data_IF_623015104030
#
_entry.id   IF_623015104030
#
_cell.length_a   1.000
_cell.length_b   1.000
_cell.length_c   1.000
_cell.angle_alpha   90.00
_cell.angle_beta   90.00
_cell.angle_gamma   90.00
#
_symmetry.space_group_name_H-M   'P 1'
#
loop_
_entity.id
_entity.type
_entity.pdbx_description
1 polymer ?
2 non-polymer ?
3 non-polymer ?
4 water ?
#
# COMPACT_ATOMS: atom_id res chain seq x y z
N UNK A 3 16.49 -18.03 1.56
CA UNK A 3 16.02 -17.99 0.15
C UNK A 3 14.73 -17.20 0.08
N UNK A 4 14.71 -16.17 -0.76
CA UNK A 4 13.50 -15.46 -1.14
C UNK A 4 12.65 -16.35 -2.06
N UNK A 5 11.33 -16.24 -1.91
CA UNK A 5 10.32 -16.84 -2.81
C UNK A 5 9.11 -15.91 -2.87
N UNK A 6 8.60 -15.68 -4.07
CA UNK A 6 7.35 -14.93 -4.25
C UNK A 6 6.12 -15.75 -3.83
N UNK A 7 6.28 -17.07 -3.67
CA UNK A 7 5.17 -17.95 -3.24
C UNK A 7 5.18 -18.31 -1.74
N UNK A 8 6.04 -17.63 -0.97
CA UNK A 8 6.03 -17.72 0.49
C UNK A 8 6.09 -16.37 1.15
N UNK A 9 5.73 -16.28 2.43
CA UNK A 9 5.97 -15.03 3.16
C UNK A 9 7.42 -14.98 3.58
N UNK A 10 8.12 -13.89 3.28
CA UNK A 10 9.55 -13.78 3.55
C UNK A 10 9.75 -12.86 4.74
N UNK A 11 10.75 -13.11 5.61
CA UNK A 11 11.06 -12.18 6.74
C UNK A 11 11.71 -10.90 6.21
N UNK A 12 11.84 -9.86 7.04
CA UNK A 12 12.44 -8.60 6.59
C UNK A 12 13.87 -8.71 6.01
N UNK A 13 14.73 -9.51 6.65
CA UNK A 13 16.08 -9.78 6.11
C UNK A 13 15.98 -10.34 4.70
N UNK A 14 15.05 -11.27 4.49
CA UNK A 14 14.82 -11.77 3.11
C UNK A 14 14.35 -10.62 2.15
N UNK A 15 13.44 -9.72 2.61
CA UNK A 15 12.86 -8.71 1.69
C UNK A 15 13.95 -7.69 1.39
N UNK A 16 14.73 -7.33 2.41
CA UNK A 16 15.74 -6.29 2.21
C UNK A 16 16.75 -6.74 1.14
N UNK A 17 17.31 -7.92 1.32
CA UNK A 17 18.21 -8.51 0.34
C UNK A 17 17.55 -8.64 -1.02
N UNK A 18 16.25 -8.99 -1.06
CA UNK A 18 15.58 -9.07 -2.37
C UNK A 18 15.54 -7.73 -3.10
N UNK A 19 15.35 -6.61 -2.39
CA UNK A 19 15.26 -5.29 -3.00
C UNK A 19 16.59 -4.83 -3.56
N UNK A 20 17.69 -5.24 -2.92
CA UNK A 20 19.05 -4.95 -3.40
C UNK A 20 19.28 -5.80 -4.65
N UNK A 21 18.79 -7.03 -4.61
CA UNK A 21 19.06 -7.97 -5.69
C UNK A 21 18.18 -7.72 -6.95
N UNK A 22 16.84 -7.68 -6.81
CA UNK A 22 15.99 -7.32 -7.93
C UNK A 22 16.38 -5.99 -8.65
N UNK A 23 17.01 -5.06 -7.93
CA UNK A 23 17.55 -3.81 -8.46
C UNK A 23 18.79 -4.05 -9.32
N UNK A 24 19.84 -4.61 -8.75
CA UNK A 24 21.09 -4.92 -9.49
C UNK A 24 20.90 -5.88 -10.67
N UNK A 25 19.89 -6.75 -10.61
CA UNK A 25 19.60 -7.72 -11.68
C UNK A 25 18.75 -7.13 -12.81
N UNK A 26 18.07 -6.02 -12.54
CA UNK A 26 17.21 -5.32 -13.51
C UNK A 26 17.45 -3.83 -13.44
N UNK A 27 18.69 -3.39 -13.73
CA UNK A 27 19.08 -2.04 -13.41
C UNK A 27 18.46 -0.99 -14.33
N UNK A 28 17.90 -1.44 -15.45
CA UNK A 28 17.29 -0.50 -16.38
C UNK A 28 15.82 -0.29 -16.10
N UNK A 29 15.18 -1.29 -15.48
CA UNK A 29 13.77 -1.18 -15.06
C UNK A 29 13.56 -0.67 -13.61
N UNK A 30 14.56 -0.86 -12.74
CA UNK A 30 14.41 -0.58 -11.31
C UNK A 30 15.58 0.16 -10.68
N UNK A 31 15.27 1.15 -9.86
CA UNK A 31 16.25 1.76 -8.95
C UNK A 31 15.72 1.84 -7.49
N UNK A 32 16.64 1.88 -6.54
CA UNK A 32 16.25 1.81 -5.15
C UNK A 32 16.86 2.91 -4.34
N UNK A 33 16.00 3.67 -3.66
CA UNK A 33 16.45 4.61 -2.65
C UNK A 33 16.05 4.14 -1.22
N UNK A 34 16.68 4.72 -0.20
CA UNK A 34 16.18 4.72 1.17
C UNK A 34 15.50 6.07 1.35
N UNK A 35 14.23 6.08 1.73
CA UNK A 35 13.53 7.37 1.82
C UNK A 35 13.48 7.89 3.24
N UNK A 36 14.02 7.11 4.17
CA UNK A 36 13.97 7.42 5.59
C UNK A 36 14.54 6.22 6.29
N UNK A 37 14.49 6.24 7.62
CA UNK A 37 14.76 5.07 8.48
C UNK A 37 13.58 4.80 9.43
N UNK A 38 13.37 3.55 9.82
CA UNK A 38 12.33 3.27 10.85
C UNK A 38 12.71 3.73 12.29
N UNK A 39 11.74 3.67 13.19
CA UNK A 39 11.99 3.94 14.61
C UNK A 39 13.25 3.15 15.09
N UNK A 40 13.33 1.86 14.72
CA UNK A 40 14.49 1.07 15.12
C UNK A 40 15.74 1.24 14.24
N UNK A 41 15.69 2.21 13.32
CA UNK A 41 16.78 2.54 12.41
C UNK A 41 16.93 1.69 11.15
N UNK A 42 15.89 0.95 10.79
CA UNK A 42 15.82 0.21 9.52
C UNK A 42 15.55 1.17 8.33
N UNK A 43 16.27 0.99 7.21
CA UNK A 43 16.03 1.75 5.96
C UNK A 43 14.74 1.34 5.24
N UNK A 44 13.92 2.34 4.98
CA UNK A 44 12.67 2.20 4.28
C UNK A 44 13.03 2.34 2.80
N UNK A 45 13.24 1.20 2.13
CA UNK A 45 13.42 1.17 0.68
C UNK A 45 12.23 1.41 -0.20
N UNK A 46 12.51 2.13 -1.26
CA UNK A 46 11.50 2.40 -2.23
C UNK A 46 12.01 1.96 -3.57
N UNK A 47 11.13 1.31 -4.31
CA UNK A 47 11.49 0.88 -5.66
C UNK A 47 10.88 1.75 -6.76
N UNK A 48 11.72 2.45 -7.50
CA UNK A 48 11.29 3.19 -8.69
C UNK A 48 11.34 2.24 -9.87
N UNK A 49 10.16 1.82 -10.33
CA UNK A 49 10.03 0.76 -11.32
C UNK A 49 9.47 1.34 -12.61
N UNK A 50 10.13 1.07 -13.72
CA UNK A 50 9.79 1.76 -14.99
C UNK A 50 11.00 2.01 -15.87
N UNK A 51 10.78 2.10 -17.17
CA UNK A 51 11.84 2.44 -18.12
C UNK A 51 12.26 3.93 -18.02
N UNK A 52 13.52 4.15 -17.62
CA UNK A 52 14.01 5.54 -17.53
C UNK A 52 13.76 6.38 -18.77
N UNK A 53 13.14 7.52 -18.54
CA UNK A 53 12.71 8.43 -19.59
C UNK A 53 12.35 9.76 -18.98
N UNK A 54 12.31 10.81 -19.79
CA UNK A 54 12.20 12.15 -19.22
C UNK A 54 10.77 12.62 -19.08
N UNK A 55 10.50 13.34 -17.98
CA UNK A 55 9.19 13.87 -17.68
C UNK A 55 8.06 12.81 -17.65
N UNK A 56 8.30 11.77 -16.86
CA UNK A 56 7.33 10.69 -16.69
C UNK A 56 6.37 10.94 -15.50
N UNK A 57 5.08 10.67 -15.73
CA UNK A 57 4.14 10.69 -14.61
C UNK A 57 4.34 9.41 -13.80
N UNK A 58 3.86 9.41 -12.56
CA UNK A 58 4.12 8.34 -11.65
C UNK A 58 2.85 7.86 -10.86
N UNK A 59 2.87 6.57 -10.48
CA UNK A 59 1.94 5.90 -9.52
C UNK A 59 2.71 5.41 -8.29
N UNK A 60 2.30 5.87 -7.10
CA UNK A 60 2.88 5.44 -5.85
C UNK A 60 2.07 4.30 -5.28
N UNK A 61 2.73 3.25 -4.74
CA UNK A 61 2.02 2.16 -4.05
C UNK A 61 2.78 1.76 -2.81
N UNK A 62 2.06 1.43 -1.71
CA UNK A 62 2.69 0.95 -0.49
C UNK A 62 1.96 -0.26 -0.02
N UNK A 63 2.70 -1.12 0.68
CA UNK A 63 2.25 -2.37 1.30
C UNK A 63 2.90 -2.37 2.63
N UNK A 64 2.43 -3.24 3.51
CA UNK A 64 3.05 -3.38 4.77
C UNK A 64 2.83 -2.25 5.74
N UNK A 65 1.82 -1.44 5.48
CA UNK A 65 1.55 -0.38 6.45
C UNK A 65 1.23 -0.95 7.83
N UNK A 66 0.28 -1.86 7.85
CA UNK A 66 0.06 -2.71 9.00
C UNK A 66 0.86 -4.06 9.03
N UNK A 67 1.54 -4.28 10.16
CA UNK A 67 2.33 -5.52 10.38
C UNK A 67 1.78 -6.94 10.08
N UNK A 68 0.62 -7.31 10.66
CA UNK A 68 0.08 -8.68 10.51
C UNK A 68 -0.49 -9.04 9.15
N UNK A 69 -0.62 -8.04 8.26
CA UNK A 69 -1.36 -8.24 6.98
C UNK A 69 -0.39 -8.72 5.93
N UNK A 70 0.15 -9.90 6.18
CA UNK A 70 1.29 -10.50 5.47
C UNK A 70 1.15 -10.65 3.92
N UNK A 71 -0.08 -10.89 3.46
CA UNK A 71 -0.38 -11.03 2.01
C UNK A 71 -0.11 -9.73 1.19
N UNK A 72 -0.33 -8.61 1.86
CA UNK A 72 0.00 -7.34 1.38
C UNK A 72 1.48 -7.16 1.10
N UNK A 73 2.36 -7.43 2.07
CA UNK A 73 3.81 -7.36 1.79
C UNK A 73 4.15 -8.26 0.58
N UNK A 74 3.48 -9.39 0.50
CA UNK A 74 3.79 -10.40 -0.55
C UNK A 74 3.30 -9.88 -1.88
N UNK A 75 2.29 -9.00 -1.87
CA UNK A 75 1.75 -8.43 -3.10
C UNK A 75 2.70 -7.35 -3.72
N UNK A 76 3.26 -6.46 -2.92
CA UNK A 76 4.33 -5.52 -3.48
C UNK A 76 5.48 -6.25 -4.21
N UNK A 77 6.11 -7.22 -3.58
CA UNK A 77 7.05 -8.15 -4.27
C UNK A 77 6.54 -8.86 -5.51
N UNK A 78 5.27 -9.30 -5.49
CA UNK A 78 4.66 -9.89 -6.65
C UNK A 78 4.58 -8.91 -7.85
N UNK A 79 4.28 -7.64 -7.60
CA UNK A 79 4.01 -6.68 -8.63
C UNK A 79 5.29 -6.29 -9.29
N UNK A 80 6.32 -6.19 -8.45
CA UNK A 80 7.66 -6.03 -8.91
C UNK A 80 8.14 -7.28 -9.77
N UNK A 81 7.80 -8.46 -9.28
CA UNK A 81 7.91 -9.71 -10.03
C UNK A 81 7.22 -9.67 -11.44
N UNK A 82 6.06 -9.07 -11.52
CA UNK A 82 5.28 -9.06 -12.77
C UNK A 82 5.96 -8.11 -13.76
N UNK A 83 6.38 -6.98 -13.22
CA UNK A 83 7.06 -5.91 -13.97
C UNK A 83 8.34 -6.39 -14.63
N UNK A 84 9.18 -7.05 -13.84
CA UNK A 84 10.43 -7.63 -14.33
C UNK A 84 10.23 -8.76 -15.31
N UNK A 85 9.37 -9.75 -15.02
CA UNK A 85 9.11 -10.86 -15.91
C UNK A 85 8.30 -10.55 -17.19
N UNK A 86 7.45 -9.53 -17.16
CA UNK A 86 6.49 -9.38 -18.26
C UNK A 86 6.81 -8.16 -19.09
N UNK A 87 7.78 -7.35 -18.64
CA UNK A 87 8.22 -6.20 -19.46
C UNK A 87 8.87 -6.72 -20.75
N UNK A 88 8.40 -6.23 -21.90
CA UNK A 88 8.84 -6.82 -23.17
C UNK A 88 8.08 -8.05 -23.64
N UNK A 89 7.20 -8.59 -22.81
CA UNK A 89 6.48 -9.83 -23.12
C UNK A 89 4.93 -9.73 -23.16
N UNK A 90 4.37 -8.74 -22.46
CA UNK A 90 2.92 -8.53 -22.37
C UNK A 90 2.70 -7.10 -22.73
N UNK A 91 1.78 -6.92 -23.67
CA UNK A 91 1.28 -5.64 -24.11
C UNK A 91 1.21 -4.55 -23.04
N UNK A 92 0.33 -4.75 -22.08
CA UNK A 92 -0.13 -3.66 -21.18
C UNK A 92 0.92 -3.34 -20.18
N UNK A 93 1.29 -4.30 -19.34
CA UNK A 93 2.45 -4.07 -18.44
C UNK A 93 3.51 -3.20 -19.12
N UNK A 94 3.97 -3.66 -20.29
CA UNK A 94 4.96 -2.97 -21.15
C UNK A 94 4.69 -1.52 -21.49
N UNK A 95 3.47 -1.24 -21.95
CA UNK A 95 3.01 0.13 -22.16
C UNK A 95 3.17 0.93 -20.88
N UNK A 96 2.78 0.33 -19.76
CA UNK A 96 2.75 1.01 -18.45
C UNK A 96 4.11 1.41 -17.96
N UNK A 97 5.15 0.62 -18.27
CA UNK A 97 6.47 0.85 -17.70
C UNK A 97 7.26 1.87 -18.55
N UNK A 98 6.92 1.94 -19.84
CA UNK A 98 7.41 3.00 -20.76
C UNK A 98 6.80 4.36 -20.47
N UNK A 99 5.49 4.41 -20.20
CA UNK A 99 4.83 5.72 -19.98
C UNK A 99 4.78 6.22 -18.52
N UNK A 100 5.05 5.35 -17.57
CA UNK A 100 4.84 5.60 -16.13
C UNK A 100 5.97 5.01 -15.34
N UNK A 101 6.27 5.62 -14.18
CA UNK A 101 7.14 5.00 -13.17
C UNK A 101 6.24 4.60 -12.01
N UNK A 102 6.60 3.51 -11.38
CA UNK A 102 5.88 2.99 -10.26
C UNK A 102 6.83 3.11 -9.08
N UNK A 103 6.51 3.96 -8.13
CA UNK A 103 7.15 3.91 -6.81
C UNK A 103 6.49 2.87 -5.87
N UNK A 104 7.17 1.77 -5.64
CA UNK A 104 6.63 0.63 -4.88
C UNK A 104 7.46 0.61 -3.62
N UNK A 105 6.80 0.82 -2.49
CA UNK A 105 7.36 0.71 -1.18
C UNK A 105 6.94 -0.62 -0.61
N UNK A 106 7.80 -1.69 -0.67
CA UNK A 106 7.28 -2.98 -0.30
C UNK A 106 6.85 -3.19 1.17
N UNK A 107 7.53 -2.53 2.10
CA UNK A 107 7.10 -2.61 3.52
C UNK A 107 7.25 -1.23 4.16
N UNK A 108 6.15 -0.60 4.59
CA UNK A 108 6.31 0.68 5.24
C UNK A 108 6.74 0.39 6.66
N UNK A 109 5.95 -0.43 7.36
CA UNK A 109 6.14 -0.60 8.77
C UNK A 109 7.06 -1.82 9.01
N UNK A 110 8.35 -1.59 8.76
CA UNK A 110 9.41 -2.63 8.82
C UNK A 110 9.59 -3.18 10.27
N UNK A 111 9.52 -2.31 11.28
CA UNK A 111 9.74 -2.76 12.73
C UNK A 111 8.55 -3.63 13.19
N UNK A 112 7.33 -3.21 12.86
CA UNK A 112 6.13 -4.02 13.10
C UNK A 112 6.15 -5.43 12.47
N UNK A 113 6.48 -5.48 11.18
CA UNK A 113 6.69 -6.76 10.44
C UNK A 113 7.73 -7.75 11.07
N UNK A 114 8.88 -7.24 11.49
CA UNK A 114 9.93 -8.06 12.15
C UNK A 114 9.37 -8.71 13.43
N UNK A 115 8.55 -7.92 14.11
CA UNK A 115 7.95 -8.24 15.36
C UNK A 115 6.87 -9.31 15.22
N UNK A 116 6.18 -9.34 14.07
CA UNK A 116 5.18 -10.42 13.80
C UNK A 116 5.89 -11.73 13.48
N UNK A 117 7.16 -11.62 13.07
CA UNK A 117 7.97 -12.84 12.84
C UNK A 117 8.68 -13.34 14.10
N UNK A 118 8.88 -12.48 15.10
CA UNK A 118 9.75 -12.83 16.25
C UNK A 118 8.98 -12.93 17.59
N UNK A 119 7.89 -12.18 17.72
CA UNK A 119 7.20 -12.07 19.00
C UNK A 119 5.68 -12.23 18.95
N UNK A 120 5.00 -11.64 17.98
CA UNK A 120 3.52 -11.59 18.04
C UNK A 120 2.89 -11.49 16.65
N UNK A 121 2.22 -12.56 16.20
CA UNK A 121 1.77 -12.72 14.83
C UNK A 121 0.67 -11.73 14.55
N UNK A 122 0.08 -11.20 15.62
CA UNK A 122 -1.12 -10.38 15.47
C UNK A 122 -0.89 -8.91 15.82
N UNK A 123 0.39 -8.51 15.74
CA UNK A 123 0.80 -7.13 15.87
C UNK A 123 0.36 -6.37 14.59
N UNK A 124 -0.15 -5.16 14.77
CA UNK A 124 -0.55 -4.25 13.65
C UNK A 124 0.36 -2.98 13.52
N UNK A 125 0.69 -2.36 14.64
CA UNK A 125 1.20 -1.00 14.68
C UNK A 125 2.70 -0.95 14.51
N UNK A 126 3.23 0.23 14.72
CA UNK A 126 4.63 0.41 14.73
C UNK A 126 5.09 -0.08 16.10
N UNK A 127 6.35 0.17 16.39
CA UNK A 127 7.05 -0.31 17.56
C UNK A 127 7.84 0.86 18.18
N UNK A 128 7.26 2.06 18.07
CA UNK A 128 7.69 3.24 18.81
C UNK A 128 7.08 3.29 20.22
N UNK A 129 7.79 3.97 21.12
CA UNK A 129 7.44 3.99 22.53
C UNK A 129 6.55 5.19 22.66
N UNK A 130 5.86 5.27 23.80
CA UNK A 130 4.85 6.31 24.12
C UNK A 130 5.01 6.81 25.55
N UNK A 131 5.16 8.13 25.70
CA UNK A 131 5.12 8.74 27.04
C UNK A 131 4.00 8.16 27.92
N UNK A 132 4.34 7.90 29.18
CA UNK A 132 3.37 7.69 30.25
C UNK A 132 2.78 6.31 30.29
N UNK A 133 3.18 5.46 29.34
CA UNK A 133 2.71 4.09 29.30
C UNK A 133 3.84 3.17 28.81
N UNK A 134 3.70 1.88 28.99
CA UNK A 134 4.67 0.91 28.43
C UNK A 134 4.05 0.25 27.18
N UNK A 135 2.80 0.60 26.89
CA UNK A 135 2.18 0.37 25.57
C UNK A 135 2.93 0.91 24.36
N UNK A 136 3.07 0.01 23.37
CA UNK A 136 3.89 0.25 22.22
C UNK A 136 3.03 0.48 20.96
N UNK A 137 3.49 1.40 20.10
CA UNK A 137 2.97 1.46 18.72
C UNK A 137 1.97 2.55 18.39
N UNK A 138 2.05 3.05 17.14
CA UNK A 138 1.06 4.00 16.52
C UNK A 138 0.54 3.35 15.27
N UNK A 139 -0.76 3.53 15.01
CA UNK A 139 -1.35 3.03 13.79
C UNK A 139 -0.95 4.02 12.70
N UNK A 140 -0.12 3.61 11.70
CA UNK A 140 0.35 4.55 10.63
C UNK A 140 -0.81 5.14 9.82
N UNK A 141 -1.94 4.43 9.81
CA UNK A 141 -2.98 4.67 8.86
C UNK A 141 -4.04 5.38 9.60
N UNK A 142 -3.64 5.95 10.73
CA UNK A 142 -4.34 6.92 11.53
C UNK A 142 -3.31 8.04 11.83
N UNK A 143 -2.13 7.98 11.22
CA UNK A 143 -1.03 8.92 11.52
C UNK A 143 -0.84 10.03 10.54
N UNK A 144 -1.61 9.99 9.45
CA UNK A 144 -1.48 10.95 8.40
C UNK A 144 -2.33 12.21 8.70
N UNK A 145 -1.85 13.36 8.22
CA UNK A 145 -2.48 14.65 8.50
C UNK A 145 -3.75 14.87 7.66
N UNK A 146 -4.80 14.10 7.93
CA UNK A 146 -6.04 14.17 7.16
C UNK A 146 -7.17 13.78 8.08
N UNK A 147 -8.01 14.74 8.44
CA UNK A 147 -8.90 14.62 9.62
C UNK A 147 -8.19 14.08 10.85
N UNK A 148 -6.94 14.49 11.07
CA UNK A 148 -6.09 13.73 12.02
C UNK A 148 -6.68 13.49 13.42
N UNK A 149 -6.72 12.22 13.79
CA UNK A 149 -7.10 11.75 15.12
C UNK A 149 -8.50 12.21 15.53
N UNK A 150 -9.48 12.08 14.63
CA UNK A 150 -10.88 12.38 14.91
C UNK A 150 -11.55 11.03 15.13
N UNK A 151 -12.88 10.96 15.12
CA UNK A 151 -13.58 9.72 15.44
C UNK A 151 -13.18 8.56 14.50
N UNK A 152 -12.83 7.40 15.08
CA UNK A 152 -12.42 6.23 14.31
C UNK A 152 -10.95 5.98 14.50
N UNK A 153 -10.29 6.98 15.10
CA UNK A 153 -8.92 6.96 15.63
C UNK A 153 -8.96 7.13 17.13
N UNK A 154 -8.01 6.49 17.80
CA UNK A 154 -8.01 6.51 19.23
C UNK A 154 -6.86 7.30 19.81
N UNK A 155 -7.14 8.01 20.91
CA UNK A 155 -6.18 8.82 21.62
C UNK A 155 -5.46 8.00 22.65
N UNK A 156 -5.98 6.76 22.88
CA UNK A 156 -5.33 5.73 23.71
C UNK A 156 -4.10 4.97 23.05
N UNK A 157 -2.89 5.16 23.60
CA UNK A 157 -1.69 4.45 23.03
C UNK A 157 -1.73 2.91 23.03
N UNK A 158 -2.43 2.36 24.01
CA UNK A 158 -2.67 0.93 24.12
C UNK A 158 -3.63 0.37 23.14
N UNK A 159 -4.29 1.22 22.40
CA UNK A 159 -5.28 0.78 21.43
C UNK A 159 -4.75 0.49 20.04
N UNK A 160 -5.42 -0.38 19.31
CA UNK A 160 -4.94 -0.79 17.97
C UNK A 160 -5.08 0.27 16.87
N UNK A 161 -5.89 1.31 17.10
CA UNK A 161 -6.03 2.43 16.18
C UNK A 161 -5.43 3.77 16.69
N UNK A 162 -4.42 3.73 17.55
CA UNK A 162 -3.85 4.93 18.19
C UNK A 162 -3.20 5.85 17.13
N UNK A 163 -3.48 7.17 17.21
CA UNK A 163 -3.25 8.14 16.11
C UNK A 163 -1.85 8.74 16.19
N UNK A 164 -1.10 8.42 17.24
CA UNK A 164 0.21 9.00 17.44
C UNK A 164 0.14 10.24 18.32
N UNK A 165 1.29 10.81 18.64
CA UNK A 165 1.34 12.06 19.43
C UNK A 165 1.16 13.36 18.58
N UNK A 166 1.22 13.21 17.27
CA UNK A 166 1.08 14.34 16.37
C UNK A 166 0.90 13.67 15.04
N UNK A 167 0.19 14.31 14.11
CA UNK A 167 0.23 13.81 12.75
C UNK A 167 1.68 13.76 12.25
N UNK A 168 2.04 12.66 11.59
CA UNK A 168 3.39 12.43 11.08
C UNK A 168 4.43 12.22 12.17
N UNK A 169 3.99 11.85 13.38
CA UNK A 169 4.91 11.52 14.51
C UNK A 169 5.73 10.25 14.18
N UNK A 170 5.24 9.39 13.33
CA UNK A 170 6.01 8.17 13.04
C UNK A 170 7.00 8.45 11.95
N UNK A 171 8.29 8.12 12.19
CA UNK A 171 9.34 8.33 11.22
C UNK A 171 8.92 7.75 9.89
N UNK A 172 8.05 6.74 9.92
CA UNK A 172 7.68 5.97 8.70
C UNK A 172 6.63 6.73 7.90
N UNK A 173 5.54 7.15 8.58
CA UNK A 173 4.57 8.06 7.99
C UNK A 173 5.31 9.30 7.38
N UNK A 174 6.02 10.07 8.23
CA UNK A 174 6.78 11.25 7.78
C UNK A 174 7.60 11.02 6.52
N UNK A 175 8.43 9.96 6.51
CA UNK A 175 9.16 9.60 5.32
C UNK A 175 8.32 9.43 4.03
N UNK A 176 7.18 8.76 4.15
CA UNK A 176 6.33 8.47 3.00
C UNK A 176 5.61 9.74 2.60
N UNK A 177 5.18 10.60 3.53
CA UNK A 177 4.54 11.87 3.16
C UNK A 177 5.55 12.88 2.59
N UNK A 178 6.77 12.94 3.16
CA UNK A 178 7.87 13.75 2.63
C UNK A 178 8.20 13.36 1.14
N UNK A 179 8.43 12.08 0.87
CA UNK A 179 8.63 11.65 -0.51
C UNK A 179 7.59 12.13 -1.50
N UNK A 180 6.33 11.86 -1.19
CA UNK A 180 5.17 12.30 -1.98
C UNK A 180 5.02 13.82 -2.13
N UNK A 181 5.17 14.62 -1.05
CA UNK A 181 5.28 16.07 -1.30
C UNK A 181 6.46 16.41 -2.21
N UNK A 182 7.61 15.75 -2.02
CA UNK A 182 8.78 16.02 -2.87
C UNK A 182 8.57 15.65 -4.35
N UNK A 183 7.68 14.69 -4.59
CA UNK A 183 7.38 14.29 -5.94
C UNK A 183 5.94 14.50 -6.41
N UNK A 184 5.24 15.42 -5.77
CA UNK A 184 3.82 15.68 -6.05
C UNK A 184 3.42 15.93 -7.50
N UNK A 185 4.18 16.76 -8.25
CA UNK A 185 3.76 17.02 -9.63
C UNK A 185 3.88 15.80 -10.60
N UNK A 186 4.64 14.78 -10.25
CA UNK A 186 4.61 13.57 -11.09
C UNK A 186 3.59 12.49 -10.70
N UNK A 187 3.20 12.44 -9.43
CA UNK A 187 2.38 11.35 -8.90
C UNK A 187 0.88 11.53 -9.26
N UNK A 188 0.35 10.59 -10.08
CA UNK A 188 -1.04 10.71 -10.59
C UNK A 188 -1.99 9.75 -9.87
N UNK A 189 -1.45 8.72 -9.22
CA UNK A 189 -2.31 7.80 -8.41
C UNK A 189 -1.59 7.34 -7.14
N UNK A 190 -2.39 6.96 -6.13
CA UNK A 190 -1.99 6.48 -4.80
C UNK A 190 -2.77 5.20 -4.52
N UNK A 191 -2.04 4.13 -4.26
CA UNK A 191 -2.61 2.83 -3.93
C UNK A 191 -1.97 2.28 -2.66
N UNK A 192 -2.75 1.72 -1.77
CA UNK A 192 -2.20 1.28 -0.49
C UNK A 192 -2.77 -0.10 -0.29
N UNK A 193 -1.90 -1.12 -0.19
CA UNK A 193 -2.34 -2.48 -0.10
C UNK A 193 -2.44 -3.03 1.33
N UNK A 194 -3.58 -3.68 1.62
CA UNK A 194 -3.90 -4.06 2.96
C UNK A 194 -4.60 -5.44 3.01
N UNK A 195 -4.89 -5.92 4.23
CA UNK A 195 -5.80 -7.09 4.42
C UNK A 195 -6.58 -7.05 5.76
N UNK A 196 -7.66 -7.82 5.94
CA UNK A 196 -8.35 -8.61 4.87
C UNK A 196 -9.76 -8.04 4.74
N UNK A 197 -10.66 -8.70 4.00
CA UNK A 197 -12.08 -8.29 3.81
C UNK A 197 -12.60 -8.14 2.36
N UNK A 198 -11.73 -8.42 1.38
CA UNK A 198 -12.08 -8.31 -0.03
C UNK A 198 -12.88 -7.04 -0.32
N UNK A 199 -12.27 -5.89 -0.01
CA UNK A 199 -12.87 -4.53 -0.16
C UNK A 199 -11.96 -3.51 -0.91
N UNK A 200 -12.50 -2.79 -1.88
CA UNK A 200 -11.72 -1.67 -2.47
C UNK A 200 -12.32 -0.35 -2.02
N UNK A 201 -11.56 0.42 -1.27
CA UNK A 201 -12.08 1.65 -0.73
C UNK A 201 -11.43 2.89 -1.42
N UNK A 202 -12.15 4.02 -1.47
CA UNK A 202 -11.59 5.28 -1.91
C UNK A 202 -12.09 6.38 -0.96
N UNK A 203 -11.56 7.58 -1.06
CA UNK A 203 -11.96 8.66 -0.13
C UNK A 203 -13.48 8.99 -0.05
N UNK A 204 -14.02 9.31 1.12
CA UNK A 204 -13.28 9.65 2.32
C UNK A 204 -13.54 8.65 3.46
N UNK A 205 -12.50 8.44 4.27
CA UNK A 205 -12.60 7.63 5.46
C UNK A 205 -12.59 8.53 6.71
N UNK A 206 -12.03 9.75 6.62
CA UNK A 206 -11.87 10.63 7.80
C UNK A 206 -13.13 11.41 8.27
N UNK A 207 -14.20 11.35 7.45
CA UNK A 207 -15.50 12.00 7.72
C UNK A 207 -16.48 11.28 6.74
N UNK A 208 -17.78 11.29 7.00
CA UNK A 208 -18.76 10.98 5.93
C UNK A 208 -18.92 12.14 4.92
N UNK A 209 -18.11 12.11 3.87
CA UNK A 209 -18.27 12.96 2.70
C UNK A 209 -17.79 12.20 1.48
N UNK A 210 -18.27 12.63 0.31
CA UNK A 210 -17.93 11.95 -0.91
C UNK A 210 -17.03 12.89 -1.66
N UNK A 211 -16.10 12.31 -2.43
CA UNK A 211 -15.13 13.06 -3.16
C UNK A 211 -15.79 13.72 -4.39
N UNK A 212 -15.13 14.74 -4.94
CA UNK A 212 -15.59 15.52 -6.08
C UNK A 212 -15.90 14.60 -7.28
N UNK A 213 -14.99 13.64 -7.52
CA UNK A 213 -15.16 12.58 -8.51
C UNK A 213 -15.72 11.23 -7.96
N UNK A 214 -16.67 11.31 -7.02
CA UNK A 214 -17.27 10.09 -6.47
C UNK A 214 -17.69 9.17 -7.58
N UNK A 215 -18.44 9.72 -8.53
CA UNK A 215 -18.99 8.97 -9.63
C UNK A 215 -17.92 8.24 -10.40
N UNK A 216 -16.85 8.93 -10.80
CA UNK A 216 -15.77 8.36 -11.54
C UNK A 216 -15.08 7.26 -10.69
N UNK A 217 -14.81 7.55 -9.42
CA UNK A 217 -14.22 6.54 -8.50
C UNK A 217 -15.14 5.34 -8.26
N UNK A 218 -16.44 5.60 -8.18
CA UNK A 218 -17.49 4.53 -8.10
C UNK A 218 -17.44 3.65 -9.32
N UNK A 219 -17.49 4.25 -10.52
CA UNK A 219 -17.42 3.50 -11.78
C UNK A 219 -16.10 2.77 -11.91
N UNK A 220 -14.99 3.39 -11.48
CA UNK A 220 -13.64 2.79 -11.56
C UNK A 220 -13.39 1.59 -10.60
N UNK A 221 -13.82 1.74 -9.33
CA UNK A 221 -13.85 0.63 -8.34
C UNK A 221 -14.78 -0.50 -8.77
N UNK A 222 -15.96 -0.14 -9.32
CA UNK A 222 -16.89 -1.17 -9.84
C UNK A 222 -16.19 -2.03 -10.89
N UNK A 223 -15.48 -1.39 -11.82
CA UNK A 223 -14.83 -2.02 -12.94
C UNK A 223 -13.57 -2.84 -12.63
N UNK A 224 -12.88 -2.55 -11.53
CA UNK A 224 -11.69 -3.28 -11.10
C UNK A 224 -12.10 -4.49 -10.27
N UNK A 225 -13.11 -4.33 -9.44
CA UNK A 225 -13.77 -5.48 -8.76
C UNK A 225 -14.26 -6.45 -9.83
N UNK A 226 -15.05 -5.96 -10.77
CA UNK A 226 -15.47 -6.79 -11.91
C UNK A 226 -14.29 -7.55 -12.57
N UNK A 227 -13.23 -6.84 -12.96
CA UNK A 227 -11.96 -7.42 -13.53
C UNK A 227 -11.31 -8.49 -12.65
N UNK A 228 -11.08 -8.12 -11.40
CA UNK A 228 -10.45 -8.99 -10.39
C UNK A 228 -11.25 -10.25 -10.36
N UNK A 229 -12.56 -10.10 -10.38
CA UNK A 229 -13.48 -11.22 -10.25
C UNK A 229 -13.47 -12.17 -11.42
N UNK A 230 -12.64 -11.94 -12.44
CA UNK A 230 -12.67 -12.83 -13.62
C UNK A 230 -11.63 -13.94 -13.67
N UNK A 231 -10.85 -14.13 -12.61
CA UNK A 231 -9.87 -15.22 -12.60
C UNK A 231 -10.37 -16.40 -11.87
N UNK A 232 -10.90 -16.16 -10.69
CA UNK A 232 -11.31 -17.26 -9.83
C UNK A 232 -12.68 -16.96 -9.28
N UNK A 233 -13.32 -15.93 -9.87
CA UNK A 233 -14.58 -15.37 -9.36
C UNK A 233 -14.59 -14.86 -7.92
N UNK A 234 -13.48 -14.35 -7.41
CA UNK A 234 -13.43 -13.84 -6.01
C UNK A 234 -14.32 -12.62 -5.91
N UNK A 235 -15.16 -12.55 -4.86
CA UNK A 235 -16.11 -11.40 -4.63
C UNK A 235 -15.61 -10.29 -3.67
N UNK A 236 -15.47 -9.10 -4.24
CA UNK A 236 -15.06 -7.86 -3.58
C UNK A 236 -16.19 -6.85 -3.52
N UNK A 237 -16.36 -6.19 -2.38
CA UNK A 237 -17.23 -5.03 -2.35
C UNK A 237 -16.39 -3.78 -2.48
N UNK A 238 -17.04 -2.61 -2.58
CA UNK A 238 -16.27 -1.37 -2.82
C UNK A 238 -17.05 -0.12 -2.43
N UNK A 239 -16.32 0.98 -2.32
CA UNK A 239 -16.94 2.24 -2.10
C UNK A 239 -16.01 3.20 -1.39
N UNK A 240 -16.56 4.39 -1.05
CA UNK A 240 -16.08 5.35 -0.10
C UNK A 240 -15.85 4.68 1.23
N UNK A 241 -14.69 4.96 1.84
CA UNK A 241 -14.29 4.36 3.12
C UNK A 241 -15.21 4.55 4.31
N UNK A 242 -15.54 5.80 4.66
CA UNK A 242 -16.48 6.01 5.73
C UNK A 242 -17.80 5.24 5.49
N UNK A 243 -18.33 5.31 4.26
CA UNK A 243 -19.61 4.67 3.99
C UNK A 243 -19.55 3.17 3.87
N UNK A 244 -18.39 2.62 3.54
CA UNK A 244 -18.26 1.18 3.27
C UNK A 244 -17.80 0.40 4.50
N UNK A 245 -16.65 0.77 5.03
CA UNK A 245 -16.10 0.12 6.20
C UNK A 245 -16.58 0.89 7.41
N UNK A 246 -15.78 1.84 7.81
CA UNK A 246 -15.96 2.59 9.02
C UNK A 246 -15.17 3.88 8.85
N UNK A 247 -15.41 4.85 9.75
CA UNK A 247 -14.51 5.95 9.91
C UNK A 247 -13.16 5.44 10.36
N UNK A 248 -12.14 6.00 9.71
CA UNK A 248 -10.72 5.61 9.77
C UNK A 248 -9.85 6.85 9.36
N UNK A 249 -9.85 7.92 10.21
CA UNK A 249 -9.14 9.14 9.84
C UNK A 249 -7.65 9.08 10.05
N UNK A 250 -6.92 9.95 9.36
CA UNK A 250 -5.48 9.93 9.33
C UNK A 250 -4.95 8.87 8.36
N UNK A 251 -5.75 8.54 7.38
CA UNK A 251 -5.39 7.54 6.37
C UNK A 251 -4.51 8.16 5.33
N UNK A 252 -3.61 7.35 4.77
CA UNK A 252 -2.75 7.79 3.69
C UNK A 252 -3.53 8.04 2.41
N UNK A 253 -4.63 7.29 2.19
CA UNK A 253 -5.41 7.41 0.94
C UNK A 253 -6.06 8.80 0.89
N UNK A 254 -6.63 9.24 2.00
CA UNK A 254 -7.24 10.59 2.12
C UNK A 254 -6.18 11.70 2.10
N UNK A 255 -5.05 11.47 2.74
CA UNK A 255 -4.00 12.50 2.74
C UNK A 255 -3.50 12.77 1.30
N UNK A 256 -3.15 11.69 0.58
CA UNK A 256 -2.79 11.79 -0.77
C UNK A 256 -3.87 12.44 -1.63
N UNK A 257 -5.13 12.03 -1.51
CA UNK A 257 -6.18 12.68 -2.31
C UNK A 257 -6.27 14.20 -2.03
N UNK A 258 -6.13 14.60 -0.76
CA UNK A 258 -6.23 16.02 -0.39
C UNK A 258 -5.01 16.83 -0.78
N UNK A 259 -3.93 16.15 -1.17
CA UNK A 259 -2.75 16.76 -1.85
C UNK A 259 -3.03 16.95 -3.36
N UNK A 260 -4.16 16.40 -3.81
CA UNK A 260 -4.56 16.53 -5.19
C UNK A 260 -4.26 15.30 -6.05
N UNK A 261 -3.87 14.18 -5.43
CA UNK A 261 -3.85 12.86 -6.11
C UNK A 261 -5.26 12.26 -6.22
N UNK A 262 -5.88 12.55 -7.36
CA UNK A 262 -7.30 12.26 -7.63
C UNK A 262 -7.76 10.81 -7.66
N UNK A 263 -6.86 9.89 -8.09
CA UNK A 263 -7.06 8.48 -7.99
C UNK A 263 -6.29 7.90 -6.81
N UNK A 264 -7.04 7.56 -5.75
CA UNK A 264 -6.49 7.07 -4.50
C UNK A 264 -7.38 5.92 -3.97
N UNK A 265 -6.80 4.72 -3.80
CA UNK A 265 -7.49 3.49 -3.43
C UNK A 265 -6.73 2.68 -2.36
N UNK A 266 -7.49 2.00 -1.49
CA UNK A 266 -7.00 1.05 -0.47
C UNK A 266 -7.59 -0.28 -0.87
N UNK A 267 -6.69 -1.23 -1.11
CA UNK A 267 -7.05 -2.58 -1.41
C UNK A 267 -6.94 -3.45 -0.16
N UNK A 268 -8.06 -4.12 0.16
CA UNK A 268 -8.13 -5.05 1.27
C UNK A 268 -8.28 -6.43 0.66
N UNK A 269 -7.20 -7.20 0.70
CA UNK A 269 -7.11 -8.44 -0.06
C UNK A 269 -7.77 -9.69 0.65
N UNK A 270 -7.53 -10.92 0.18
CA UNK A 270 -8.20 -12.15 0.76
C UNK A 270 -7.95 -12.29 2.31
N UNK A 271 -8.87 -12.93 3.05
CA UNK A 271 -10.17 -13.44 2.59
C UNK A 271 -11.33 -12.74 3.28
N UNK A 272 -12.42 -13.47 3.57
CA UNK A 272 -13.53 -12.87 4.31
C UNK A 272 -13.53 -13.17 5.82
N UNK A 273 -12.80 -14.20 6.21
CA UNK A 273 -12.55 -14.52 7.60
C UNK A 273 -12.12 -15.95 7.93
N UNK A 274 -12.33 -16.89 7.01
CA UNK A 274 -11.87 -18.27 7.25
C UNK A 274 -10.49 -18.25 7.89
N UNK A 275 -9.52 -17.69 7.15
CA UNK A 275 -8.12 -17.57 7.61
C UNK A 275 -7.68 -16.21 8.16
N UNK A 276 -8.29 -15.14 7.67
CA UNK A 276 -7.97 -13.81 8.16
C UNK A 276 -6.61 -13.28 7.73
N UNK A 277 -5.86 -12.70 8.68
CA UNK A 277 -4.46 -12.24 8.49
C UNK A 277 -3.54 -13.43 8.18
N UNK A 278 -3.92 -14.60 8.69
CA UNK A 278 -3.07 -15.82 8.62
C UNK A 278 -3.46 -16.54 7.35
N UNK A 279 -3.19 -15.90 6.19
CA UNK A 279 -3.64 -16.49 4.95
C UNK A 279 -2.63 -17.56 4.53
N UNK A 280 -3.12 -18.80 4.28
CA UNK A 280 -2.19 -19.84 3.82
C UNK A 280 -1.30 -19.33 2.68
N UNK A 281 0.01 -19.54 2.80
CA UNK A 281 0.94 -19.35 1.69
C UNK A 281 0.42 -19.95 0.38
N UNK A 282 -0.51 -20.90 0.46
CA UNK A 282 -0.99 -21.53 -0.75
C UNK A 282 -2.01 -20.61 -1.41
N UNK A 283 -2.45 -19.57 -0.72
CA UNK A 283 -3.25 -18.59 -1.40
C UNK A 283 -2.47 -17.37 -1.98
N UNK A 284 -1.16 -17.26 -1.71
CA UNK A 284 -0.33 -16.12 -2.27
C UNK A 284 -0.56 -15.96 -3.77
N UNK A 285 -0.19 -16.97 -4.55
CA UNK A 285 -0.23 -16.92 -6.01
C UNK A 285 -1.52 -16.42 -6.62
N UNK A 286 -2.64 -16.97 -6.19
CA UNK A 286 -3.99 -16.64 -6.67
C UNK A 286 -4.45 -15.23 -6.27
N UNK A 287 -4.16 -14.86 -5.01
CA UNK A 287 -4.56 -13.55 -4.50
C UNK A 287 -3.78 -12.49 -5.25
N UNK A 288 -2.53 -12.79 -5.52
CA UNK A 288 -1.76 -11.73 -6.16
C UNK A 288 -2.17 -11.65 -7.62
N UNK A 289 -2.57 -12.78 -8.19
CA UNK A 289 -2.81 -12.78 -9.65
C UNK A 289 -4.10 -12.05 -9.95
N UNK A 290 -5.13 -12.35 -9.18
CA UNK A 290 -6.43 -11.72 -9.26
C UNK A 290 -6.31 -10.21 -8.87
N UNK A 291 -5.58 -9.93 -7.79
CA UNK A 291 -5.24 -8.53 -7.47
C UNK A 291 -4.46 -7.72 -8.54
N UNK A 292 -3.50 -8.35 -9.24
CA UNK A 292 -2.80 -7.68 -10.34
C UNK A 292 -3.66 -7.16 -11.49
N UNK A 293 -4.76 -7.86 -11.72
CA UNK A 293 -5.70 -7.52 -12.76
C UNK A 293 -6.45 -6.22 -12.41
N UNK A 294 -6.84 -6.09 -11.15
CA UNK A 294 -7.40 -4.84 -10.61
C UNK A 294 -6.39 -3.68 -10.62
N UNK A 295 -5.12 -3.99 -10.32
CA UNK A 295 -4.07 -2.97 -10.29
C UNK A 295 -3.78 -2.44 -11.68
N UNK A 296 -3.52 -3.31 -12.65
CA UNK A 296 -3.29 -2.92 -14.03
C UNK A 296 -4.55 -2.24 -14.60
N UNK A 297 -5.75 -2.77 -14.26
CA UNK A 297 -6.97 -2.11 -14.68
C UNK A 297 -7.01 -0.63 -14.26
N UNK A 298 -6.64 -0.35 -13.01
CA UNK A 298 -6.57 1.06 -12.52
C UNK A 298 -5.44 1.89 -13.20
N UNK A 299 -4.29 1.26 -13.39
CA UNK A 299 -3.16 1.91 -14.01
C UNK A 299 -3.44 2.24 -15.48
N UNK A 300 -4.21 1.40 -16.15
CA UNK A 300 -4.60 1.67 -17.56
C UNK A 300 -5.61 2.80 -17.65
N UNK A 301 -6.56 2.84 -16.74
CA UNK A 301 -7.45 4.04 -16.57
C UNK A 301 -6.67 5.31 -16.42
N UNK A 302 -5.82 5.38 -15.38
CA UNK A 302 -4.98 6.54 -15.11
C UNK A 302 -4.22 7.03 -16.34
N UNK A 303 -3.50 6.13 -17.01
CA UNK A 303 -2.83 6.40 -18.28
C UNK A 303 -3.69 7.09 -19.33
N UNK A 304 -4.96 6.70 -19.41
CA UNK A 304 -5.94 7.29 -20.31
C UNK A 304 -6.56 8.61 -19.84
N UNK A 305 -6.26 8.99 -18.60
CA UNK A 305 -6.88 10.16 -17.94
C UNK A 305 -5.90 11.00 -17.18
N UNK A 306 -4.78 11.32 -17.83
CA UNK A 306 -3.69 12.07 -17.23
C UNK A 306 -4.11 13.48 -16.95
N UNK A 307 -3.46 14.11 -15.98
CA UNK A 307 -3.89 15.42 -15.47
C UNK A 307 -2.73 16.05 -14.70
X LIG B 1 -4.18 -2.66 6.87
X LIG C 1 1.14 -13.45 -13.36
X LIG D 1 -12.64 8.99 -20.02
X LIG E 1 -9.00 4.11 4.41
X LIG E 1 -9.19 2.64 4.73
X LIG E 1 -7.72 0.64 8.59
X LIG E 1 -9.09 -1.40 12.87
X LIG E 1 -10.15 -1.58 13.96
X LIG E 1 -8.16 -2.31 8.37
X LIG E 1 -8.18 -4.59 9.37
X LIG E 1 -7.97 -4.33 10.85
X LIG E 1 -9.23 -3.60 13.81
X LIG E 1 -10.67 -3.86 13.44
X LIG E 1 -8.56 -6.01 8.84
X LIG E 1 -9.72 -6.85 9.40
X LIG E 1 -11.14 -7.61 11.35
X LIG E 1 -9.40 -2.51 14.83
X LIG E 1 -11.31 -2.47 13.49
X LIG E 1 -8.47 -2.79 12.73
X LIG E 1 -8.62 -3.26 11.33
X LIG E 1 -7.19 -5.02 11.46
X LIG E 1 -10.01 -6.66 10.90
X LIG E 1 -12.47 -7.36 10.57
X LIG E 1 -12.25 -7.51 9.05
X LIG E 1 -11.01 -6.69 8.54
X LIG E 1 -8.81 -3.45 8.59
X LIG E 1 -7.07 -2.08 8.92
X LIG E 1 -8.76 -1.38 7.58
X LIG E 1 -8.17 -0.01 7.28
X LIG E 1 -6.74 1.45 8.62
X LIG E 1 -8.39 0.30 9.57
X LIG E 1 -9.21 0.88 6.53
X LIG E 1 -8.63 2.24 6.09
X LIG E 1 -7.64 4.61 4.71
#
# INVERSE_FOLDING_TARGET
TTGHSYEKYNNWETIEAWTKQVTSENPDLISRTAIGTTFLGNNIYLLKVGKPGPNKPAIFMDCGIHAREWISHAFCQWFVREAVLTYGYESHMTEFLNKLDFYVLPVLNIDGYIYTWTKNRMWRKTRSTNAGTTCIGTDPNRNFDAGWCTTGASTDPCDETYCGSAAESEKETKALADFIRNNLSSIKAYLSIHSYSQHIVYPYSYDYKLPENNAELNNLAKAAVKELATLYGTKYTYGPGATTLYLAPGGGDDWAYDQGIKYSFTFELRDKGRYGFILPESQIQATCEETMLAIKYVTNYVLGHLY
ZN ZN
ZN ZN
ZN ZN
7B6 C2 C3 C7 C8 C10 C11 C14 C15 C19 C20 C21 C22 C24 C27 C26 C18 N17 O16 C23 C25 C28 C29 N13 O12 N10 C6 O8 O9 C5 C4 N1
#
